data_IF_389409577382
#
_entry.id   IF_389409577382
#
_cell.length_a   1.000
_cell.length_b   1.000
_cell.length_c   1.000
_cell.angle_alpha   90.00
_cell.angle_beta   90.00
_cell.angle_gamma   90.00
#
_symmetry.space_group_name_H-M   'P 1'
#
loop_
_entity.id
_entity.type
_entity.pdbx_description
1 polymer ?
#
# COMPACT_ATOMS: atom_id res chain seq x y z
N UNK A 1 0.64 18.50 44.00
CA UNK A 1 -0.04 18.03 43.15
C UNK A 1 0.86 18.19 41.47
N UNK A 2 1.95 18.76 41.11
CA UNK A 2 3.25 18.74 39.78
C UNK A 2 3.13 16.92 39.76
N UNK A 3 3.76 16.26 40.57
CA UNK A 3 4.22 14.90 40.43
C UNK A 3 2.80 14.04 39.82
N UNK A 4 1.56 13.89 40.04
CA UNK A 4 0.45 13.54 39.57
C UNK A 4 0.31 13.77 37.91
N UNK A 5 0.52 15.38 37.28
CA UNK A 5 0.35 15.79 36.41
C UNK A 5 1.23 15.24 35.26
N UNK A 6 2.64 14.95 36.22
CA UNK A 6 4.10 14.28 35.28
C UNK A 6 3.86 13.36 34.95
N UNK A 7 2.49 12.26 35.70
CA UNK A 7 2.49 10.95 35.67
C UNK A 7 1.44 10.80 34.59
N UNK A 8 0.19 11.47 34.49
CA UNK A 8 -0.25 11.62 33.96
C UNK A 8 0.20 12.10 32.43
N UNK A 9 0.69 13.20 32.31
CA UNK A 9 1.21 13.59 30.53
C UNK A 9 1.90 12.24 30.11
N UNK A 10 2.67 11.40 31.02
CA UNK A 10 3.46 10.75 30.92
C UNK A 10 2.75 9.05 29.91
N UNK A 11 1.82 9.20 30.85
CA UNK A 11 0.51 8.05 30.33
C UNK A 11 0.06 8.35 29.00
N UNK A 12 -0.52 9.68 28.90
CA UNK A 12 -0.78 10.20 27.54
C UNK A 12 -0.16 10.28 26.35
N UNK A 13 1.33 10.48 26.70
CA UNK A 13 2.56 10.22 25.84
C UNK A 13 2.82 8.62 25.64
N UNK A 14 2.77 7.71 26.01
CA UNK A 14 2.98 6.44 26.11
C UNK A 14 1.46 5.75 25.24
N UNK A 15 0.34 5.62 25.49
CA UNK A 15 -0.84 5.59 24.82
C UNK A 15 -0.12 6.16 23.65
N UNK A 16 -0.20 7.41 22.80
CA UNK A 16 0.10 8.17 21.95
C UNK A 16 1.38 7.60 20.66
N UNK A 17 2.53 7.30 21.61
CA UNK A 17 3.59 6.83 21.17
C UNK A 17 3.61 5.24 20.25
N UNK A 18 2.83 4.22 21.03
CA UNK A 18 2.49 2.91 21.16
C UNK A 18 1.67 2.72 19.11
N UNK A 19 1.04 3.23 19.23
CA UNK A 19 -0.07 3.51 17.91
C UNK A 19 0.75 3.83 16.46
N UNK A 20 1.35 4.88 17.54
CA UNK A 20 2.54 5.82 16.26
C UNK A 20 3.55 4.70 15.87
N UNK A 21 4.24 4.00 16.61
CA UNK A 21 5.53 3.17 16.39
C UNK A 21 4.63 1.71 15.43
N UNK A 22 3.18 1.39 15.61
CA UNK A 22 2.18 0.30 15.05
C UNK A 22 2.09 1.03 13.73
N UNK A 23 2.24 2.33 12.90
CA UNK A 23 1.83 2.99 12.12
C UNK A 23 3.04 2.89 11.71
N UNK A 24 4.54 3.36 11.77
CA UNK A 24 5.41 3.35 11.73
C UNK A 24 6.32 2.03 11.16
N UNK A 25 5.55 0.78 11.65
CA UNK A 25 6.33 -0.40 11.68
C UNK A 25 5.48 -1.10 10.29
N UNK A 26 4.14 -0.66 10.20
CA UNK A 26 3.12 -1.06 9.18
C UNK A 26 3.69 -0.45 8.16
N UNK A 27 4.07 0.66 8.15
CA UNK A 27 4.58 1.48 6.80
C UNK A 27 5.77 0.72 6.06
N UNK A 28 6.88 0.37 7.12
CA UNK A 28 8.17 -0.06 6.86
C UNK A 28 7.68 -1.37 5.88
N UNK A 29 6.82 -1.91 6.40
CA UNK A 29 6.38 -3.27 5.98
C UNK A 29 5.84 -3.53 5.03
N UNK A 30 4.74 -2.32 4.22
CA UNK A 30 3.78 -2.26 3.25
C UNK A 30 4.70 -1.48 2.40
N UNK A 31 5.87 -0.73 2.79
CA UNK A 31 6.55 0.29 1.88
C UNK A 31 8.27 -0.45 1.70
N UNK A 32 8.21 -1.17 2.07
CA UNK A 32 9.87 -1.33 2.44
C UNK A 32 10.49 -0.17 3.23
N UNK A 33 10.42 1.08 3.67
CA UNK A 33 11.02 2.30 3.57
C UNK A 33 10.12 2.90 4.71
N UNK A 34 10.77 4.02 5.54
CA UNK A 34 10.03 4.69 6.36
C UNK A 34 9.12 5.74 5.65
N UNK A 35 8.71 5.89 4.62
CA UNK A 35 8.71 6.64 3.68
C UNK A 35 6.88 6.21 3.14
N UNK A 36 5.67 6.73 3.31
CA UNK A 36 4.18 6.73 3.10
C UNK A 36 3.94 7.22 1.80
N UNK A 37 5.15 8.01 0.98
CA UNK A 37 5.31 8.38 -0.52
C UNK A 37 6.13 7.48 -1.64
N UNK A 38 6.86 6.81 -0.45
CA UNK A 38 7.81 5.54 -1.57
C UNK A 38 6.71 4.25 -2.31
N UNK A 39 7.43 3.48 -3.31
CA UNK A 39 6.74 2.91 -4.03
C UNK A 39 5.90 1.64 -3.16
N UNK A 40 5.15 1.03 -2.49
CA UNK A 40 4.56 -0.08 -2.34
C UNK A 40 5.66 -1.34 -2.37
N UNK A 41 6.13 -2.28 -1.84
CA UNK A 41 6.75 -3.53 -2.24
C UNK A 41 5.90 -4.38 -1.88
N UNK A 42 4.66 -4.56 -1.82
CA UNK A 42 3.28 -5.41 -1.62
C UNK A 42 2.24 -4.42 -2.10
N UNK A 43 1.46 -5.73 -2.80
CA UNK A 43 -0.09 -4.82 -3.39
C UNK A 43 -1.02 -5.85 -2.82
N UNK A 44 -2.50 -5.25 -1.96
CA UNK A 44 -3.61 -6.11 -1.72
C UNK A 44 -4.43 -6.32 -2.86
N UNK A 45 -4.70 -7.08 -3.16
CA UNK A 45 -5.66 -7.53 -4.47
C UNK A 45 -6.32 -8.84 -4.01
N UNK A 46 -7.76 -8.54 -4.60
CA UNK A 46 -8.40 -10.14 -4.65
C UNK A 46 -8.65 -10.86 -2.75
N UNK A 47 -8.66 -9.97 -2.04
CA UNK A 47 -8.08 -10.56 -0.82
C UNK A 47 -7.00 -11.12 -0.25
N UNK A 48 -5.90 -11.32 -1.06
CA UNK A 48 -4.38 -11.56 -1.38
C UNK A 48 -3.47 -10.43 -1.19
N UNK A 49 -2.66 -11.11 -0.80
CA UNK A 49 -0.97 -9.86 -0.80
C UNK A 49 -0.03 -10.54 -1.93
N UNK A 50 0.64 -9.80 -2.54
CA UNK A 50 1.31 -9.66 -3.79
C UNK A 50 2.51 -9.31 -3.54
N UNK A 51 3.56 -9.82 -3.61
CA UNK A 51 4.90 -8.98 -3.66
C UNK A 51 5.23 -8.89 -5.14
N UNK A 52 5.92 -7.49 -5.01
CA UNK A 52 6.25 -6.45 -6.68
C UNK A 52 7.45 -7.16 -6.95
N UNK A 53 7.08 -7.82 -7.79
CA UNK A 53 8.82 -8.13 -8.71
C UNK A 53 9.85 -6.89 -9.05
N UNK A 54 11.08 -7.57 -9.09
CA UNK A 54 11.93 -7.00 -9.55
C UNK A 54 11.84 -5.95 -10.41
N UNK A 55 11.68 -5.79 -11.86
CA UNK A 55 10.93 -4.99 -12.68
C UNK A 55 10.30 -4.31 -12.38
N UNK A 56 9.62 -4.23 -11.26
CA UNK A 56 8.18 -3.17 -10.81
C UNK A 56 8.84 -2.14 -9.84
N UNK A 57 8.35 -0.60 -9.79
CA UNK A 57 7.24 -0.62 -10.44
C UNK A 57 7.64 0.14 -11.74
N UNK A 58 7.08 0.18 -12.50
CA UNK A 58 7.34 1.39 -14.48
C UNK A 58 6.12 1.83 -14.39
N UNK A 59 6.21 3.36 -14.89
CA UNK A 59 5.39 3.81 -15.36
C UNK A 59 4.67 3.68 -16.58
N UNK A 60 2.82 3.80 -16.37
CA UNK A 60 2.72 2.89 -18.02
C UNK A 60 2.58 4.13 -19.22
N UNK A 61 3.34 4.27 -20.17
CA UNK A 61 3.38 4.93 -21.00
C UNK A 61 2.43 4.75 -22.18
N UNK A 62 1.42 5.63 -22.21
CA UNK A 62 0.18 5.72 -23.35
C UNK A 62 -0.81 5.89 -22.02
N UNK A 63 -1.43 6.67 -22.97
CA UNK A 63 -3.05 7.31 -21.92
C UNK A 63 -3.98 5.99 -22.40
N UNK A 64 -3.79 4.35 -22.65
CA UNK A 64 -4.62 3.82 -22.48
C UNK A 64 -5.05 3.15 -20.58
N UNK A 65 -6.66 3.96 -20.45
CA UNK A 65 -6.98 3.33 -18.83
C UNK A 65 -6.84 1.90 -18.69
N UNK A 66 -6.13 1.00 -18.00
CA UNK A 66 -5.99 -0.50 -17.80
C UNK A 66 -7.73 -0.69 -17.46
N UNK A 67 -8.42 -1.76 -18.61
CA UNK A 67 -9.51 -2.39 -18.56
C UNK A 67 -10.28 -2.66 -17.26
N UNK A 68 -9.95 -3.38 -16.29
CA UNK A 68 -11.02 -3.53 -15.53
C UNK A 68 -10.14 -2.89 -13.74
N UNK A 69 -11.22 -2.34 -12.85
CA UNK A 69 -11.50 -1.98 -12.15
C UNK A 69 -10.92 -3.69 -10.93
N UNK A 70 -9.95 -3.50 -9.98
CA UNK A 70 -10.18 -4.48 -9.06
C UNK A 70 -10.42 -4.40 -7.81
N UNK A 71 -10.38 -3.53 -7.39
CA UNK A 71 -11.17 -2.77 -6.11
C UNK A 71 -11.16 -1.62 -5.95
N UNK A 72 -12.28 -1.06 -4.84
CA UNK A 72 -12.13 0.41 -4.81
C UNK A 72 -11.15 0.38 -4.06
N UNK A 73 -10.14 0.19 -3.66
CA UNK A 73 -9.08 0.67 -3.41
C UNK A 73 -7.88 -0.27 -2.30
N UNK A 74 -6.98 -0.09 -2.61
CA UNK A 74 -5.76 -1.08 -2.26
C UNK A 74 -5.80 -0.78 -0.54
N UNK A 75 -5.76 -1.81 0.27
CA UNK A 75 -6.05 -1.90 1.17
C UNK A 75 -4.48 -1.10 2.23
N UNK A 76 -3.22 -1.18 1.56
CA UNK A 76 -2.14 -0.76 1.93
C UNK A 76 -1.96 0.32 1.95
N UNK A 77 -2.13 1.41 0.21
CA UNK A 77 -1.75 2.15 -0.31
C UNK A 77 -2.96 3.30 -0.39
N UNK A 78 -4.32 3.14 0.36
CA UNK A 78 -5.32 3.54 -0.25
C UNK A 78 -5.39 4.11 -1.39
N UNK A 79 -4.90 3.68 -2.47
CA UNK A 79 -5.53 4.10 -3.92
C UNK A 79 -6.21 3.06 -4.75
N UNK A 80 -6.68 3.30 -5.94
CA UNK A 80 -7.51 2.52 -6.53
C UNK A 80 -6.47 1.56 -7.64
N UNK A 81 -6.78 0.70 -7.74
CA UNK A 81 -6.50 -0.83 -8.16
C UNK A 81 -6.86 -0.77 -9.89
N UNK A 82 -5.90 -1.12 -10.85
CA UNK A 82 -6.59 -1.71 -11.76
C UNK A 82 -5.84 -3.19 -12.22
N UNK A 83 -6.39 -3.40 -13.25
CA UNK A 83 -5.92 -4.75 -14.15
C UNK A 83 -6.50 -4.59 -15.60
N UNK A 84 -5.37 -5.05 -16.26
CA UNK A 84 -5.60 -5.93 -18.07
C UNK A 84 -6.62 -6.94 -18.05
N UNK A 85 -6.52 -7.93 -17.06
CA UNK A 85 -6.32 -9.19 -16.60
C UNK A 85 -8.61 -9.16 -15.96
N UNK A 86 -9.33 -10.37 -17.14
CA UNK A 86 -10.15 -10.17 -16.36
C UNK A 86 -10.84 -10.77 -15.24
N UNK A 87 -11.44 -10.66 -14.14
CA UNK A 87 -11.81 -11.01 -12.81
C UNK A 87 -12.02 -12.61 -13.15
N UNK A 88 -11.11 -13.46 -12.75
CA UNK A 88 -11.59 -14.99 -13.18
C UNK A 88 -10.44 -15.61 -11.77
N UNK A 89 -10.76 -17.10 -12.06
CA UNK A 89 -9.94 -17.87 -10.96
C UNK A 89 -8.25 -17.69 -11.30
N UNK A 90 -8.00 -17.03 -12.22
CA UNK A 90 -6.11 -16.96 -12.29
C UNK A 90 -6.29 -14.86 -11.56
N UNK A 91 -5.16 -15.41 -11.44
CA UNK A 91 -4.79 -14.24 -9.99
C UNK A 91 -4.07 -13.50 -11.37
N UNK A 92 -3.66 -11.75 -11.26
CA UNK A 92 -3.64 -11.12 -12.02
C UNK A 92 -1.58 -10.90 -11.69
N UNK A 93 -1.35 -11.38 -13.15
CA UNK A 93 0.33 -11.30 -13.28
C UNK A 93 0.78 -9.32 -13.21
N UNK A 94 -0.31 -8.88 -13.69
CA UNK A 94 0.22 -7.30 -13.80
C UNK A 94 -1.22 -6.67 -13.09
N UNK A 95 -0.74 -5.52 -12.41
CA UNK A 95 -1.84 -5.01 -11.62
C UNK A 95 -1.38 -3.27 -11.91
N UNK A 96 -2.08 -2.36 -11.72
CA UNK A 96 -2.21 -0.99 -12.13
C UNK A 96 -2.32 0.05 -11.20
N UNK A 97 -1.88 1.04 -10.30
CA UNK A 97 -2.15 1.99 -9.20
C UNK A 97 -2.45 2.95 -9.99
N UNK A 98 -3.25 4.03 -9.49
CA UNK A 98 -3.63 5.02 -10.02
C UNK A 98 -2.96 5.99 -9.36
N UNK A 99 -2.25 7.15 -9.78
CA UNK A 99 -1.63 7.98 -8.88
C UNK A 99 -2.31 9.14 -8.83
N UNK A 100 -2.12 10.44 -7.98
CA UNK A 100 -2.64 11.51 -7.73
C UNK A 100 -2.60 12.64 -8.93
N UNK A 101 -2.04 12.30 -9.70
CA UNK A 101 -2.17 13.32 -11.00
C UNK A 101 -2.50 12.33 -12.28
N UNK A 102 -3.50 11.27 -12.17
CA UNK A 102 -4.21 10.06 -12.70
C UNK A 102 -3.56 9.28 -13.66
N UNK A 103 -2.19 9.49 -13.71
CA UNK A 103 -1.47 8.46 -14.25
C UNK A 103 -1.16 6.85 -14.07
N UNK A 104 -0.86 5.69 -14.28
CA UNK A 104 -0.86 4.54 -13.66
C UNK A 104 0.03 4.40 -13.47
N UNK A 105 0.90 3.68 -12.37
CA UNK A 105 1.87 3.15 -12.37
C UNK A 105 1.58 0.99 -12.12
N UNK A 106 2.83 0.50 -13.01
CA UNK A 106 2.54 -1.07 -13.37
C UNK A 106 3.39 -0.96 -12.79
N UNK A 107 2.91 -2.68 -11.88
CA UNK A 107 3.53 -3.04 -10.94
C UNK A 107 3.32 -4.78 -11.68
N UNK A 108 4.19 -5.88 -11.64
CA UNK A 108 4.58 -7.03 -11.98
C UNK A 108 4.47 -7.82 -10.77
N UNK A 109 3.64 -8.37 -10.59
CA UNK A 109 3.35 -9.52 -9.19
C UNK A 109 4.20 -11.00 -9.50
N UNK A 110 5.31 -11.32 -8.26
CA UNK A 110 5.51 -12.45 -8.21
C UNK A 110 5.13 -13.20 -6.69
N UNK A 111 4.28 -14.20 -7.56
CA UNK A 111 3.64 -14.35 -5.97
C UNK A 111 2.52 -14.61 -5.37
N UNK A 112 1.47 -15.02 -4.97
CA UNK A 112 0.70 -14.48 -3.95
C UNK A 112 1.04 -15.27 -2.41
N UNK A 113 0.91 -15.04 -1.37
CA UNK A 113 1.29 -15.89 0.12
C UNK A 113 -0.21 -15.81 0.16
#
# INVERSE_FOLDING_TARGET
MKKKRVKLLARILLIAVIPFLALLVKNRYDFGEWDPRSLPNRIGCYDRTYYVGPSSPSLMNGGQKPACAVSNSDNRTGRELFTSEPKGDLLPVVIYLKLSDGRYQQYILSGGQ
#
